data_IF_972372927258
#
_entry.id   IF_972372927258
#
_cell.length_a   1.000
_cell.length_b   1.000
_cell.length_c   1.000
_cell.angle_alpha   90.00
_cell.angle_beta   90.00
_cell.angle_gamma   90.00
#
_symmetry.space_group_name_H-M   'P 1'
#
loop_
_entity.id
_entity.type
_entity.pdbx_description
1 polymer ?
#
# COMPACT_ATOMS: atom_id res chain seq x y z
N UNK A 1 -12.06 -27.51 -21.73
CA UNK A 1 -11.38 -26.95 -20.87
C UNK A 1 -11.28 -28.14 -19.58
N UNK A 2 -10.23 -29.05 -19.75
CA UNK A 2 -10.28 -29.79 -18.41
C UNK A 2 -9.22 -29.18 -17.34
N UNK A 3 -9.74 -28.45 -16.40
CA UNK A 3 -8.66 -27.99 -15.30
C UNK A 3 -7.83 -28.95 -14.83
N UNK A 4 -6.59 -28.19 -14.37
CA UNK A 4 -5.58 -28.85 -13.53
C UNK A 4 -6.28 -29.92 -12.49
N UNK A 5 -6.30 -31.11 -12.18
CA UNK A 5 -6.43 -32.22 -11.68
C UNK A 5 -6.33 -31.74 -10.06
N UNK A 6 -7.03 -31.96 -9.18
CA UNK A 6 -6.62 -31.09 -7.70
C UNK A 6 -5.69 -31.55 -7.56
N UNK A 7 -4.64 -33.13 -7.40
CA UNK A 7 -4.01 -33.67 -6.93
C UNK A 7 -2.91 -32.57 -7.63
N UNK A 8 -2.71 -32.06 -8.66
CA UNK A 8 -1.64 -31.24 -9.15
C UNK A 8 -1.85 -29.42 -8.80
N UNK A 9 -2.65 -29.63 -8.04
CA UNK A 9 -2.99 -28.25 -7.50
C UNK A 9 -2.42 -28.08 -6.11
N UNK A 10 -2.75 -29.24 -5.46
CA UNK A 10 -2.64 -29.45 -3.89
C UNK A 10 -0.87 -29.73 -3.98
N UNK A 11 -0.43 -30.28 -5.28
CA UNK A 11 1.12 -30.83 -4.97
C UNK A 11 2.13 -29.35 -5.57
N UNK A 12 1.40 -28.56 -6.15
CA UNK A 12 1.88 -27.06 -6.68
C UNK A 12 2.24 -26.23 -5.38
N UNK A 13 0.55 -26.24 -4.68
CA UNK A 13 0.52 -25.47 -3.15
C UNK A 13 1.67 -26.01 -1.93
N UNK A 14 1.81 -27.20 -2.02
CA UNK A 14 2.53 -28.06 -1.24
C UNK A 14 3.45 -27.87 -1.48
N UNK A 15 4.35 -27.53 -2.73
CA UNK A 15 6.11 -27.51 -3.00
C UNK A 15 6.01 -25.73 -2.73
N UNK A 16 5.12 -24.78 -3.63
CA UNK A 16 5.25 -23.21 -2.75
C UNK A 16 5.34 -23.52 -1.11
N UNK A 17 4.68 -24.24 -0.47
CA UNK A 17 4.74 -23.79 0.90
C UNK A 17 6.16 -24.45 1.22
N UNK A 18 6.30 -25.72 0.65
CA UNK A 18 7.66 -25.83 1.21
C UNK A 18 9.12 -24.79 0.80
N UNK A 19 9.07 -24.73 -0.67
CA UNK A 19 9.96 -23.34 -0.79
C UNK A 19 9.99 -21.99 -0.01
N UNK A 20 8.62 -21.67 0.19
CA UNK A 20 8.35 -20.56 1.62
C UNK A 20 8.94 -20.90 2.77
N UNK A 21 9.17 -22.39 3.13
CA UNK A 21 9.69 -22.86 4.83
C UNK A 21 10.95 -22.68 4.41
N UNK A 22 11.62 -23.30 3.08
CA UNK A 22 13.17 -23.23 2.82
C UNK A 22 14.01 -21.84 2.92
N UNK A 23 12.98 -20.54 2.18
CA UNK A 23 13.73 -19.14 2.21
C UNK A 23 13.29 -18.82 3.36
N UNK A 24 12.37 -18.79 4.45
CA UNK A 24 12.55 -18.21 5.28
C UNK A 24 12.20 -18.64 6.91
N UNK A 25 12.59 -20.43 6.95
CA UNK A 25 12.60 -21.29 8.01
C UNK A 25 11.44 -22.10 8.40
N UNK A 26 10.96 -22.72 9.07
CA UNK A 26 10.36 -23.06 9.53
C UNK A 26 10.26 -22.09 11.03
N UNK A 27 9.20 -20.78 10.66
CA UNK A 27 8.80 -19.88 11.27
C UNK A 27 8.04 -20.22 12.44
N UNK A 28 8.47 -21.58 13.53
CA UNK A 28 8.32 -20.77 14.89
C UNK A 28 8.60 -19.92 15.25
N UNK A 29 8.39 -18.80 15.67
CA UNK A 29 8.83 -17.18 16.48
C UNK A 29 9.70 -18.05 17.23
N UNK A 30 11.49 -17.65 16.68
CA UNK A 30 12.89 -17.91 17.09
C UNK A 30 12.40 -16.98 19.08
N UNK A 31 11.90 -17.36 19.92
CA UNK A 31 12.22 -16.72 20.72
C UNK A 31 10.78 -16.54 21.90
N UNK A 32 9.68 -16.89 22.07
CA UNK A 32 8.82 -17.16 22.96
C UNK A 32 9.82 -18.49 24.12
N UNK A 33 10.21 -17.53 25.10
CA UNK A 33 10.72 -19.02 25.90
C UNK A 33 9.57 -19.53 26.70
N UNK A 34 9.15 -20.28 26.87
CA UNK A 34 8.42 -21.56 27.84
C UNK A 34 8.31 -20.59 28.99
N UNK A 35 6.90 -20.56 29.55
CA UNK A 35 6.73 -20.24 30.72
C UNK A 35 7.72 -19.01 31.68
N UNK A 36 7.75 -17.81 31.19
CA UNK A 36 8.81 -16.82 32.03
C UNK A 36 7.34 -16.60 33.53
N UNK A 37 8.29 -17.60 34.70
CA UNK A 37 7.57 -17.64 35.97
C UNK A 37 6.59 -16.04 36.16
N UNK A 38 5.96 -16.24 37.11
CA UNK A 38 4.71 -15.07 37.37
C UNK A 38 5.71 -14.65 38.77
N UNK A 39 6.21 -13.09 38.30
CA UNK A 39 6.63 -12.44 39.11
C UNK A 39 7.04 -10.89 38.56
N UNK A 40 5.65 -10.52 39.19
CA UNK A 40 5.45 -9.11 38.39
C UNK A 40 6.62 -8.04 39.06
N UNK A 41 7.43 -7.59 38.37
CA UNK A 41 8.27 -6.86 38.49
C UNK A 41 8.10 -5.36 38.52
N UNK A 42 7.76 -4.79 40.25
CA UNK A 42 7.43 -3.65 40.74
C UNK A 42 8.53 -2.50 40.50
N UNK A 43 7.97 -1.83 39.16
CA UNK A 43 8.79 -0.95 39.02
C UNK A 43 8.75 0.64 39.50
N UNK A 44 8.57 0.66 40.94
CA UNK A 44 7.75 2.07 41.78
C UNK A 44 8.80 3.35 41.10
N UNK A 45 8.93 4.18 40.62
CA UNK A 45 8.53 5.41 40.66
C UNK A 45 8.09 6.13 39.47
N UNK A 46 7.86 7.38 39.93
CA UNK A 46 6.71 8.07 38.92
C UNK A 46 7.15 8.32 37.68
N UNK A 47 6.93 8.43 36.70
CA UNK A 47 6.31 8.92 35.08
C UNK A 47 7.23 8.89 34.00
N UNK A 48 8.08 7.98 33.61
CA UNK A 48 9.52 7.83 32.67
C UNK A 48 9.27 6.14 32.40
N UNK A 49 8.59 5.90 31.06
CA UNK A 49 9.18 4.59 29.80
C UNK A 49 10.64 4.63 30.26
N UNK A 50 11.02 3.34 30.16
CA UNK A 50 12.07 2.87 30.09
C UNK A 50 12.91 3.25 28.43
N UNK A 51 14.20 3.60 28.28
CA UNK A 51 14.56 4.38 27.04
C UNK A 51 14.29 3.02 25.83
N UNK A 52 14.36 1.90 26.06
CA UNK A 52 14.71 0.66 25.58
C UNK A 52 12.59 0.37 24.70
N UNK A 53 11.49 1.11 25.70
CA UNK A 53 10.77 1.09 25.17
C UNK A 53 10.24 2.01 24.45
N UNK A 54 11.01 3.33 24.75
CA UNK A 54 10.73 4.70 23.90
C UNK A 54 10.60 4.43 22.64
N UNK A 55 12.25 3.38 22.46
CA UNK A 55 12.78 3.56 21.15
C UNK A 55 12.30 2.40 20.61
N UNK A 56 11.76 1.60 21.05
CA UNK A 56 10.62 -0.03 20.56
C UNK A 56 9.18 0.83 19.72
N UNK A 57 8.88 2.11 20.93
CA UNK A 57 7.24 2.88 20.13
C UNK A 57 7.87 3.71 19.10
N UNK A 58 8.62 4.53 18.99
CA UNK A 58 9.61 5.06 17.51
C UNK A 58 9.55 4.64 16.65
N UNK A 59 9.74 3.51 16.68
CA UNK A 59 10.16 2.16 15.64
C UNK A 59 9.20 1.99 14.94
N UNK A 60 8.32 1.17 15.19
CA UNK A 60 6.94 0.66 15.76
C UNK A 60 6.25 1.96 14.75
N UNK A 61 6.18 3.10 15.19
CA UNK A 61 5.41 3.86 14.60
C UNK A 61 5.93 4.74 13.37
N UNK A 62 7.44 4.28 13.46
CA UNK A 62 7.56 4.85 11.91
C UNK A 62 7.59 3.87 11.14
N UNK A 63 7.15 2.60 10.89
CA UNK A 63 6.97 1.49 10.36
C UNK A 63 5.17 1.32 10.01
N UNK A 64 4.71 2.43 10.74
CA UNK A 64 2.96 2.74 10.41
C UNK A 64 1.99 1.71 11.22
N UNK A 65 2.85 1.14 12.20
CA UNK A 65 1.49 0.45 12.86
C UNK A 65 0.75 1.20 13.49
N UNK A 66 -0.27 0.42 13.79
CA UNK A 66 -1.63 0.94 14.61
C UNK A 66 -1.04 1.13 16.08
N UNK A 67 -1.47 2.13 16.83
CA UNK A 67 -1.40 2.05 17.85
C UNK A 67 -1.56 1.22 18.69
N UNK A 68 -2.89 1.13 18.57
CA UNK A 68 -3.60 -0.38 19.51
C UNK A 68 -2.82 -1.67 19.26
N UNK A 69 -2.11 -1.58 17.97
CA UNK A 69 -1.10 -3.55 18.04
C UNK A 69 -0.11 -2.55 18.87
N UNK A 70 0.48 -1.57 18.69
CA UNK A 70 1.72 -1.12 19.22
C UNK A 70 1.69 -1.49 20.89
N UNK A 71 0.59 -1.29 21.35
CA UNK A 71 0.40 -1.42 22.92
C UNK A 71 0.08 -2.76 23.32
N UNK A 72 -0.76 -3.71 22.02
CA UNK A 72 -0.90 -5.11 22.38
C UNK A 72 0.98 -5.91 22.64
N UNK A 73 1.87 -5.00 21.43
CA UNK A 73 3.17 -5.64 21.64
C UNK A 73 4.13 -5.19 22.80
N UNK A 74 3.87 -4.24 22.99
CA UNK A 74 4.52 -3.39 24.30
C UNK A 74 4.12 -4.20 25.28
N UNK A 75 2.76 -4.76 25.56
CA UNK A 75 2.55 -5.77 26.71
C UNK A 75 3.06 -6.71 26.40
N UNK A 76 3.11 -7.44 25.58
CA UNK A 76 3.60 -8.87 25.07
C UNK A 76 5.34 -8.88 25.09
N UNK A 77 5.77 -7.75 24.73
CA UNK A 77 7.23 -8.30 24.97
C UNK A 77 7.84 -7.27 26.13
N UNK A 78 7.16 -6.61 26.99
CA UNK A 78 7.78 -5.73 28.16
C UNK A 78 6.72 -5.84 29.56
N UNK A 79 5.72 -6.42 29.48
CA UNK A 79 4.64 -6.74 30.48
C UNK A 79 4.27 -5.57 31.29
N UNK A 80 4.50 -4.65 29.91
CA UNK A 80 4.23 -3.32 30.55
C UNK A 80 2.66 -3.12 29.88
N UNK A 81 1.79 -2.20 30.77
CA UNK A 81 0.37 -1.46 30.15
C UNK A 81 1.03 -0.23 29.84
N UNK A 82 0.86 0.14 28.27
CA UNK A 82 0.72 1.45 28.26
C UNK A 82 -0.37 2.20 27.64
N UNK A 83 -0.91 2.87 27.13
CA UNK A 83 -2.29 3.67 26.97
C UNK A 83 -1.92 4.36 25.40
N UNK A 84 -2.95 4.04 24.28
CA UNK A 84 -2.23 4.53 22.92
C UNK A 84 -2.35 5.74 23.20
N UNK A 85 -2.76 6.71 23.68
CA UNK A 85 -2.12 7.97 23.52
C UNK A 85 -0.86 8.74 24.11
N UNK A 86 -0.30 7.74 24.63
CA UNK A 86 1.38 7.56 24.88
C UNK A 86 1.82 7.35 24.03
N UNK A 87 1.45 6.02 23.24
CA UNK A 87 2.24 5.74 21.98
C UNK A 87 2.43 6.92 20.82
N UNK A 88 0.78 7.44 20.77
CA UNK A 88 0.70 8.58 19.61
C UNK A 88 1.76 9.84 20.04
N UNK A 89 2.02 9.87 21.22
CA UNK A 89 3.52 10.72 21.57
C UNK A 89 4.78 10.75 21.00
N UNK A 90 5.15 9.96 20.62
CA UNK A 90 5.96 9.36 20.17
C UNK A 90 6.10 8.95 18.77
N UNK A 91 5.62 9.85 18.10
CA UNK A 91 5.43 10.35 16.60
C UNK A 91 5.78 11.87 16.25
N UNK A 92 6.58 11.84 15.77
CA UNK A 92 6.77 13.64 15.43
C UNK A 92 6.05 13.93 14.24
N UNK A 93 5.55 13.08 13.76
CA UNK A 93 4.81 13.72 12.37
C UNK A 93 3.28 14.39 13.32
N UNK A 94 2.88 13.97 14.22
CA UNK A 94 1.80 14.02 14.75
C UNK A 94 2.34 15.57 16.01
N UNK A 95 1.09 16.09 16.35
CA UNK A 95 1.47 17.24 17.07
C UNK A 95 1.61 17.07 18.76
N UNK A 96 1.19 16.13 19.15
CA UNK A 96 1.51 15.45 20.54
C UNK A 96 3.14 14.98 20.34
N UNK A 97 3.80 14.50 19.50
CA UNK A 97 4.69 14.16 19.10
C UNK A 97 6.09 15.28 18.69
N UNK A 98 6.05 16.63 18.46
CA UNK A 98 6.88 17.43 18.15
C UNK A 98 7.40 17.97 19.48
N UNK A 99 7.42 17.73 20.70
CA UNK A 99 8.01 18.09 21.59
C UNK A 99 9.05 16.84 22.03
N UNK A 100 9.26 15.71 21.02
CA UNK A 100 9.73 14.91 21.41
C UNK A 100 11.71 15.04 21.07
N UNK A 101 12.63 14.86 21.72
CA UNK A 101 13.47 14.65 21.75
C UNK A 101 14.38 14.68 20.78
N UNK A 102 15.53 15.15 20.04
CA UNK A 102 16.28 14.94 18.39
C UNK A 102 16.62 13.78 18.28
N UNK A 103 16.98 12.91 18.91
CA UNK A 103 17.63 11.49 18.97
C UNK A 103 16.31 10.64 18.49
N UNK A 104 15.59 10.99 19.69
CA UNK A 104 14.06 10.01 19.49
C UNK A 104 13.26 10.49 17.95
N UNK A 105 13.56 12.06 17.56
CA UNK A 105 13.38 11.80 15.86
C UNK A 105 14.38 11.90 14.86
N UNK A 106 15.32 11.75 14.79
CA UNK A 106 16.52 11.13 14.44
C UNK A 106 15.64 9.69 13.61
N UNK A 107 15.77 8.69 15.02
CA UNK A 107 15.41 7.47 14.74
C UNK A 107 14.25 6.96 14.13
N UNK A 108 13.51 7.80 14.28
CA UNK A 108 11.84 7.57 13.72
C UNK A 108 12.43 8.05 12.41
N UNK A 109 12.92 9.17 11.81
CA UNK A 109 13.08 9.07 10.33
C UNK A 109 13.81 8.42 9.95
N UNK A 110 15.54 7.38 10.82
CA UNK A 110 15.95 6.57 9.71
C UNK A 110 15.34 5.59 9.67
N UNK A 111 14.16 5.01 10.92
CA UNK A 111 13.61 3.49 10.84
C UNK A 111 12.51 3.76 9.22
N UNK A 112 11.76 5.01 9.72
CA UNK A 112 10.97 5.26 8.31
C UNK A 112 11.78 4.87 6.98
N UNK A 113 12.95 5.42 7.00
CA UNK A 113 13.81 5.36 5.41
C UNK A 113 14.04 4.12 5.07
N UNK A 114 14.81 3.05 5.94
CA UNK A 114 14.93 1.54 6.06
C UNK A 114 13.92 0.89 6.10
N UNK A 115 12.79 0.97 6.66
CA UNK A 115 11.24 0.74 6.10
C UNK A 115 10.80 0.36 4.87
N UNK A 116 10.96 2.05 4.19
CA UNK A 116 10.41 2.21 3.09
C UNK A 116 11.74 1.29 2.05
N UNK A 117 12.87 1.39 2.33
CA UNK A 117 13.50 0.73 1.31
C UNK A 117 13.51 -0.59 1.68
N UNK A 118 13.24 -1.05 2.45
CA UNK A 118 12.70 -2.50 2.57
C UNK A 118 11.73 -2.97 1.86
N UNK A 119 10.77 -2.26 1.33
CA UNK A 119 9.28 -2.26 1.11
C UNK A 119 9.30 -1.70 -0.17
N UNK A 120 10.61 -1.02 -0.80
CA UNK A 120 10.60 -1.34 -2.15
C UNK A 120 11.30 -1.95 -2.69
N UNK A 121 12.50 -3.04 -2.21
CA UNK A 121 12.62 -4.28 -2.69
C UNK A 121 12.06 -5.36 -2.78
N UNK A 122 10.43 -5.28 -1.71
CA UNK A 122 9.77 -6.07 -2.24
C UNK A 122 8.71 -5.52 -3.42
N UNK A 123 8.95 -6.62 -5.06
CA UNK A 123 8.65 -6.29 -5.76
C UNK A 123 6.94 -5.99 -5.87
N UNK A 124 6.22 -7.27 -5.06
CA UNK A 124 4.80 -7.07 -5.50
C UNK A 124 4.34 -5.91 -5.05
N UNK A 125 5.08 -5.02 -3.71
CA UNK A 125 4.64 -3.65 -3.05
C UNK A 125 4.66 -2.70 -3.87
N UNK A 126 6.12 -2.77 -4.24
CA UNK A 126 5.92 -1.74 -6.14
C UNK A 126 5.00 -1.77 -7.28
N UNK A 127 4.01 -0.77 -7.28
CA UNK A 127 2.99 -1.10 -8.62
C UNK A 127 4.12 -0.95 -9.70
N UNK A 128 5.50 -0.34 -9.87
CA UNK A 128 6.03 -0.68 -11.34
C UNK A 128 6.50 -1.89 -11.95
N UNK A 129 7.04 -2.51 -10.42
CA UNK A 129 7.21 -4.01 -11.11
C UNK A 129 5.94 -4.88 -11.04
N UNK A 130 4.58 -4.48 -10.55
CA UNK A 130 3.48 -5.26 -10.80
C UNK A 130 3.21 -4.94 -12.04
N UNK A 131 3.02 -4.13 -12.53
CA UNK A 131 2.56 -3.06 -13.88
C UNK A 131 3.97 -4.06 -15.30
N UNK A 132 5.08 -4.42 -14.66
CA UNK A 132 5.87 -4.87 -15.38
C UNK A 132 5.72 -6.27 -15.52
N UNK A 133 5.09 -7.44 -14.87
CA UNK A 133 5.23 -8.56 -14.43
C UNK A 133 3.73 -8.63 -15.30
N UNK A 134 2.53 -8.07 -15.33
CA UNK A 134 1.16 -8.13 -15.85
C UNK A 134 1.75 -7.77 -17.59
N UNK A 135 3.03 -7.12 -17.95
CA UNK A 135 3.12 -6.33 -18.88
C UNK A 135 3.73 -7.76 -19.64
N UNK A 136 4.31 -8.66 -19.10
CA UNK A 136 4.83 -10.13 -19.45
C UNK A 136 4.56 -10.98 -19.68
N UNK A 137 3.38 -10.67 -18.55
CA UNK A 137 2.18 -12.37 -19.02
C UNK A 137 1.51 -11.68 -19.81
N UNK A 138 0.79 -10.67 -20.19
CA UNK A 138 -0.19 -10.28 -21.06
C UNK A 138 0.79 -10.41 -22.99
N UNK A 139 2.08 -10.00 -23.20
CA UNK A 139 2.73 -10.66 -24.19
C UNK A 139 2.61 -11.58 -24.20
N UNK A 140 2.60 -12.92 -23.09
CA UNK A 140 3.15 -14.27 -23.57
C UNK A 140 1.67 -14.83 -23.61
N UNK A 141 0.55 -14.17 -23.25
CA UNK A 141 -1.21 -14.37 -23.43
C UNK A 141 -1.24 -14.17 -25.02
N UNK A 142 -0.61 -12.91 -25.05
CA UNK A 142 -1.39 -12.49 -26.88
C UNK A 142 -0.44 -14.09 -27.87
N UNK A 143 0.71 -14.15 -27.37
CA UNK A 143 1.15 -14.91 -28.27
C UNK A 143 0.69 -16.37 -28.48
N UNK A 144 0.16 -17.20 -27.41
CA UNK A 144 -0.48 -17.70 -27.09
C UNK A 144 -2.30 -17.97 -27.71
N UNK A 145 -2.50 -16.41 -28.41
CA UNK A 145 -3.43 -16.04 -29.29
C UNK A 145 -4.94 -16.42 -27.76
N UNK A 146 -4.51 -16.02 -26.90
CA UNK A 146 -5.67 -16.11 -25.65
C UNK A 146 -5.99 -14.13 -25.47
N UNK A 147 -6.68 -13.80 -26.63
CA UNK A 147 -6.69 -12.12 -26.24
C UNK A 147 -8.10 -12.23 -24.95
N UNK A 148 -8.41 -12.76 -24.92
CA UNK A 148 -9.66 -12.81 -23.62
C UNK A 148 -9.10 -12.93 -22.62
N UNK A 149 -7.92 -13.41 -22.31
CA UNK A 149 -6.94 -13.54 -20.96
C UNK A 149 -6.01 -12.23 -21.32
N UNK A 150 -5.89 -11.78 -22.33
CA UNK A 150 -4.91 -10.38 -22.79
C UNK A 150 -5.33 -9.09 -21.90
N UNK A 151 -6.72 -9.26 -22.35
CA UNK A 151 -7.91 -8.24 -22.20
C UNK A 151 -8.29 -7.91 -20.48
N UNK A 152 -8.09 -9.30 -19.74
CA UNK A 152 -8.04 -9.01 -18.48
C UNK A 152 -7.04 -8.56 -17.46
N UNK A 153 -5.96 -9.07 -17.91
CA UNK A 153 -4.59 -8.54 -17.43
C UNK A 153 -4.15 -6.85 -18.07
N UNK A 154 -4.86 -6.62 -19.44
CA UNK A 154 -4.83 -4.96 -19.90
C UNK A 154 -5.69 -4.17 -18.50
N UNK A 155 -7.48 -4.96 -18.51
CA UNK A 155 -7.78 -4.57 -17.26
C UNK A 155 -7.15 -4.18 -16.07
N UNK A 156 -6.38 -5.25 -15.45
CA UNK A 156 -5.63 -5.30 -14.27
C UNK A 156 -4.89 -4.16 -14.22
N UNK A 157 -3.84 -4.13 -15.03
CA UNK A 157 -3.18 -3.22 -15.05
C UNK A 157 -3.75 -1.32 -15.06
N UNK A 158 -5.15 -1.59 -15.85
CA UNK A 158 -5.63 -0.11 -15.95
C UNK A 158 -6.22 0.03 -14.55
N UNK A 159 -6.74 -0.85 -13.52
CA UNK A 159 -7.05 -0.68 -12.66
C UNK A 159 -6.01 -0.14 -11.43
N UNK A 160 -4.81 -0.59 -11.80
CA UNK A 160 -3.80 -0.72 -10.65
C UNK A 160 -3.18 1.04 -11.38
N UNK A 161 -3.03 1.18 -12.23
CA UNK A 161 -2.94 2.87 -12.53
C UNK A 161 -3.77 3.85 -12.11
N UNK A 162 -5.45 3.32 -12.35
CA UNK A 162 -6.14 4.22 -11.72
C UNK A 162 -6.62 4.17 -10.56
N UNK A 163 -6.07 3.65 -9.65
CA UNK A 163 -5.74 3.67 -8.14
C UNK A 163 -7.23 2.98 -7.85
N UNK A 164 -7.08 2.25 -8.24
CA UNK A 164 -8.98 1.52 -8.53
C UNK A 164 -8.71 0.55 -6.81
N UNK A 165 -7.40 0.62 -6.50
CA UNK A 165 -6.86 -0.63 -5.24
C UNK A 165 -6.45 0.75 -3.89
N UNK A 166 -6.57 2.10 -4.31
CA UNK A 166 -6.38 2.66 -3.19
C UNK A 166 -7.14 3.29 -2.55
N UNK A 167 -6.86 2.97 -0.98
CA UNK A 167 -8.29 3.87 -0.04
C UNK A 167 -8.85 5.10 -0.43
N UNK A 168 -8.30 6.25 -1.20
CA UNK A 168 -8.96 7.00 -1.87
C UNK A 168 -9.00 6.64 -3.08
N UNK A 169 -10.29 6.31 -3.84
CA UNK A 169 -10.30 6.45 -5.35
C UNK A 169 -10.29 7.61 -5.37
N UNK A 170 -9.48 7.91 -6.71
CA UNK A 170 -9.51 9.11 -7.36
C UNK A 170 -10.79 9.28 -8.16
N UNK A 171 -11.89 9.78 -7.68
CA UNK A 171 -13.16 9.53 -8.21
C UNK A 171 -13.47 11.06 -8.76
N UNK A 172 -12.95 10.92 -10.11
CA UNK A 172 -13.26 12.04 -10.81
C UNK A 172 -14.60 12.27 -10.99
N UNK A 173 -15.50 13.17 -9.79
CA UNK A 173 -16.24 13.29 -10.05
C UNK A 173 -17.03 14.81 -10.66
N UNK A 174 -16.18 15.89 -10.95
CA UNK A 174 -16.58 16.75 -11.72
C UNK A 174 -15.65 16.96 -12.86
N UNK A 175 -16.00 17.99 -14.01
CA UNK A 175 -15.98 18.05 -14.62
C UNK A 175 -14.31 19.04 -14.44
N UNK A 176 -14.51 19.59 -12.98
CA UNK A 176 -13.28 20.11 -12.15
C UNK A 176 -11.70 19.14 -12.27
N UNK A 177 -12.35 18.03 -12.19
CA UNK A 177 -11.53 17.08 -11.83
C UNK A 177 -10.56 16.47 -12.95
N UNK A 178 -11.80 16.49 -14.20
CA UNK A 178 -11.23 16.51 -15.70
C UNK A 178 -10.08 17.43 -15.65
N UNK A 179 -10.31 18.96 -15.68
CA UNK A 179 -9.11 20.34 -15.99
C UNK A 179 -7.96 19.98 -14.99
N UNK A 180 -8.05 19.54 -13.68
CA UNK A 180 -7.36 18.92 -13.15
C UNK A 180 -6.25 18.12 -13.67
N UNK A 181 -7.06 16.95 -14.09
CA UNK A 181 -5.97 16.01 -14.63
C UNK A 181 -5.40 16.48 -16.24
N UNK A 182 -6.15 16.98 -16.66
CA UNK A 182 -5.48 17.64 -18.29
C UNK A 182 -4.18 18.57 -17.24
N UNK A 183 -4.26 19.12 -16.57
CA UNK A 183 -3.24 20.26 -16.01
C UNK A 183 -2.23 19.90 -15.40
N UNK A 184 -1.98 18.34 -14.81
CA UNK A 184 -1.25 17.44 -14.23
C UNK A 184 -0.50 16.66 -15.61
N UNK A 185 -1.25 16.25 -16.78
CA UNK A 185 -0.99 15.86 -17.77
C UNK A 185 0.29 16.76 -18.75
N UNK A 186 -0.28 18.23 -18.76
CA UNK A 186 0.52 19.54 -19.53
C UNK A 186 1.58 19.91 -18.35
N UNK A 187 1.43 19.89 -17.08
CA UNK A 187 2.32 20.47 -16.29
C UNK A 187 1.81 22.10 -15.93
N UNK A 188 0.63 22.32 -16.19
CA UNK A 188 0.09 23.48 -16.20
C UNK A 188 -0.96 23.90 -14.70
N UNK A 189 -1.37 25.05 -14.17
CA UNK A 189 -2.26 24.93 -13.67
C UNK A 189 -3.23 25.31 -13.87
N UNK A 190 -3.85 24.30 -13.25
CA UNK A 190 -5.81 24.54 -13.72
C UNK A 190 -6.11 25.53 -14.40
N UNK A 191 -6.02 26.73 -13.46
CA UNK A 191 -6.58 27.92 -14.31
C UNK A 191 -6.02 28.86 -15.52
N UNK A 192 -4.66 28.58 -16.00
CA UNK A 192 -4.39 28.64 -17.24
C UNK A 192 -4.85 27.90 -18.59
N UNK A 193 -6.18 26.50 -18.19
CA UNK A 193 -6.43 26.40 -18.77
C UNK A 193 -7.46 26.61 -19.94
N UNK A 194 -8.14 26.58 -21.15
CA UNK A 194 -9.25 27.23 -21.51
C UNK A 194 -9.94 26.41 -20.93
N UNK A 195 -11.19 27.36 -20.77
CA UNK A 195 -12.52 26.71 -20.08
C UNK A 195 -13.52 25.90 -20.70
N UNK A 196 -13.50 24.41 -20.48
CA UNK A 196 -14.06 23.51 -21.15
C UNK A 196 -15.22 23.78 -21.47
N UNK A 197 -15.56 24.10 -22.90
CA UNK A 197 -17.15 24.65 -22.88
C UNK A 197 -18.26 23.43 -22.53
N UNK A 198 -19.17 24.08 -21.59
CA UNK A 198 -20.23 23.54 -21.25
C UNK A 198 -21.31 22.98 -22.31
N UNK A 199 -21.49 21.82 -22.25
CA UNK A 199 -22.00 21.12 -23.25
C UNK A 199 -23.71 21.41 -23.60
N UNK A 200 -23.44 22.30 -24.61
CA UNK A 200 -25.09 23.05 -25.03
C UNK A 200 -24.96 22.38 -26.14
N UNK A 201 -26.63 22.04 -26.59
CA UNK A 201 -27.86 21.72 -27.07
C UNK A 201 -27.46 21.14 -28.44
N UNK A 202 -26.91 20.60 -28.98
CA UNK A 202 -26.86 19.88 -30.24
C UNK A 202 -26.90 20.90 -31.68
N UNK A 203 -25.74 20.51 -33.08
CA UNK A 203 -26.21 20.77 -33.57
C UNK A 203 -24.91 20.48 -35.04
N UNK A 204 -25.22 18.78 -35.19
CA UNK A 204 -24.59 18.30 -36.16
C UNK A 204 -25.36 18.14 -36.96
N UNK A 205 -26.71 18.57 -37.80
CA UNK A 205 -27.76 17.92 -38.97
C UNK A 205 -26.99 17.36 -39.82
N UNK A 206 -26.77 16.37 -40.49
CA UNK A 206 -26.46 16.56 -41.72
C UNK A 206 -27.12 17.22 -42.97
N UNK A 207 -26.61 17.64 -43.82
CA UNK A 207 -27.35 18.61 -44.81
C UNK A 207 -28.14 17.63 -45.67
N UNK A 208 -29.40 17.64 -46.04
CA UNK A 208 -30.01 16.70 -47.28
C UNK A 208 -29.22 17.18 -48.73
N UNK A 209 -28.24 15.84 -49.06
CA UNK A 209 -27.89 15.84 -50.47
C UNK A 209 -28.74 16.32 -51.72
N UNK A 210 -28.79 17.29 -52.10
CA UNK A 210 -30.15 17.84 -53.23
C UNK A 210 -29.15 16.92 -54.44
N UNK A 211 -30.06 15.46 -55.06
CA UNK A 211 -29.92 15.17 -55.70
C UNK A 211 -30.42 15.93 -57.36
N UNK A 212 -29.29 16.41 -58.21
CA UNK A 212 -29.70 16.96 -59.50
C UNK A 212 -30.17 15.89 -60.22
N UNK A 213 -31.36 15.86 -60.75
CA UNK A 213 -31.59 15.23 -62.10
C UNK A 213 -31.56 15.79 -63.50
N UNK A 214 -30.44 14.57 -64.26
CA UNK A 214 -30.57 14.86 -65.75
C UNK A 214 -31.68 14.01 -66.20
#
# INVERSE_FOLDING_TARGET
>A
MAGLPASVVEAALSAAKQALRDLYGDGKPNGVPDAVPDAPLAVSTRNALPENVKQFIVIHNAHRRSPRDVVHEVKETFNLTISAAVVERYDPTKVNGQTMRDELKRLYFQAQRDHEAILRRIGITNQDYRLACLHVMQVATQEMGAYKLSAKLLEQAAKEVGGFYSKAPRAVKGVDDQLALLAGLLNCRPEDLPPIPAAGPAAFRPQPTKEKGH
#
